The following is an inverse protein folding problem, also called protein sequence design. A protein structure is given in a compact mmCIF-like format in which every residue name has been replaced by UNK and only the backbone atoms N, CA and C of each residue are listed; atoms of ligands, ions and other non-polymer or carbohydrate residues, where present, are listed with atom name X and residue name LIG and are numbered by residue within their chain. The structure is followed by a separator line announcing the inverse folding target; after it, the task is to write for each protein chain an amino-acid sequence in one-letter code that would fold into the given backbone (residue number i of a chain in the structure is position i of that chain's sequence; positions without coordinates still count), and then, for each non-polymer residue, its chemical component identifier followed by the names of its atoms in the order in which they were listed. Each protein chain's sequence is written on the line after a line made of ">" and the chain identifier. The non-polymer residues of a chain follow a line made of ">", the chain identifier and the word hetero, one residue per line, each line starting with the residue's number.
data_IF_200583164084
#
_entry.id   IF_200583164084
#
_cell.length_a   1.000
_cell.length_b   1.000
_cell.length_c   1.000
_cell.angle_alpha   90.00
_cell.angle_beta   90.00
_cell.angle_gamma   90.00
#
_symmetry.space_group_name_H-M   'P 1'
#
loop_
_entity.id
_entity.type
_entity.pdbx_description
1 polymer ?
#
# COMPACT_ATOMS: atom_id res chain seq x y z
N UNK A 1 19.60 2.04 4.14
CA UNK A 1 19.19 3.18 4.85
C UNK A 1 17.18 3.10 4.89
N UNK A 2 16.34 3.83 5.72
CA UNK A 2 15.35 2.81 6.16
C UNK A 2 14.07 3.93 5.20
N UNK A 3 12.58 3.16 4.62
CA UNK A 3 12.29 4.12 3.53
C UNK A 3 11.00 3.54 4.16
N UNK A 4 9.78 4.56 4.31
CA UNK A 4 8.77 3.97 4.81
C UNK A 4 7.72 4.49 3.70
N UNK A 5 6.91 3.79 3.03
CA UNK A 5 6.30 4.55 1.92
C UNK A 5 4.33 4.21 2.19
N UNK A 6 3.92 5.08 1.97
CA UNK A 6 2.00 5.04 2.12
C UNK A 6 1.82 4.35 0.91
N UNK A 7 1.65 3.12 1.07
CA UNK A 7 0.81 2.74 0.11
C UNK A 7 -0.50 3.08 -0.26
N UNK A 8 -1.00 3.20 -1.57
CA UNK A 8 -2.11 3.49 -2.16
C UNK A 8 -3.39 2.25 -1.53
N UNK A 9 -4.85 2.50 -1.38
CA UNK A 9 -5.70 2.18 -1.02
C UNK A 9 -7.00 1.13 -1.78
N UNK A 10 -5.72 0.66 -3.29
CA UNK A 10 -6.71 -0.16 -4.39
C UNK A 10 -5.45 -1.17 -4.87
N UNK A 11 -6.04 -2.36 -4.69
CA UNK A 11 -5.27 -3.43 -5.79
C UNK A 11 -4.35 -3.06 -6.56
N UNK A 12 -5.08 -2.26 -7.43
CA UNK A 12 -4.42 -2.61 -8.59
C UNK A 12 -3.10 -1.53 -8.82
N UNK A 13 -3.16 -0.51 -7.78
CA UNK A 13 -2.30 0.54 -7.86
C UNK A 13 -1.31 0.19 -6.90
N UNK A 14 -1.59 -0.72 -6.16
CA UNK A 14 -0.74 -1.38 -4.99
C UNK A 14 0.49 -2.27 -5.86
N UNK A 15 -0.47 -2.78 -6.61
CA UNK A 15 0.35 -4.08 -7.69
C UNK A 15 1.23 -2.76 -8.82
N UNK A 16 1.24 -1.86 -9.16
CA UNK A 16 1.49 -0.69 -9.70
C UNK A 16 3.24 -0.27 -9.07
N UNK A 17 2.91 -0.03 -7.52
CA UNK A 17 3.91 0.43 -6.45
C UNK A 17 5.04 -0.30 -6.68
N UNK A 18 5.22 -1.92 -7.03
CA UNK A 18 6.10 -2.97 -6.75
C UNK A 18 7.24 -2.06 -7.92
N UNK A 19 6.74 -2.06 -8.79
CA UNK A 19 7.95 -1.01 -9.70
C UNK A 19 8.96 0.28 -9.14
N UNK A 20 8.04 0.90 -8.04
CA UNK A 20 8.96 2.05 -7.65
C UNK A 20 9.72 1.08 -6.22
N UNK A 21 9.46 0.11 -5.80
CA UNK A 21 10.37 -0.71 -5.06
C UNK A 21 11.42 -1.30 -5.39
N UNK A 22 11.10 -2.17 -6.49
CA UNK A 22 12.32 -2.64 -7.32
C UNK A 22 13.15 -1.13 -7.62
N UNK A 23 12.70 -0.77 -8.15
CA UNK A 23 13.74 0.82 -8.59
C UNK A 23 14.58 1.46 -7.29
N UNK A 24 14.29 1.53 -6.32
CA UNK A 24 14.44 1.74 -4.79
C UNK A 24 15.68 0.76 -4.17
N UNK A 25 15.30 -0.50 -4.54
CA UNK A 25 16.27 -1.63 -3.90
C UNK A 25 17.70 -1.27 -5.47
N UNK A 26 17.55 -1.25 -6.48
CA UNK A 26 18.31 -1.53 -7.61
C UNK A 26 19.34 0.10 -7.53
N UNK A 27 18.73 1.25 -6.89
CA UNK A 27 19.22 2.01 -6.63
C UNK A 27 20.07 2.30 -5.22
N UNK A 28 19.59 1.68 -4.44
CA UNK A 28 20.08 1.66 -2.89
C UNK A 28 19.87 0.53 -2.13
N UNK A 29 20.86 -0.54 -2.98
CA UNK A 29 20.87 -2.09 -2.65
C UNK A 29 20.45 -2.36 -0.99
N UNK A 30 20.59 -1.16 -0.09
CA UNK A 30 20.58 -1.73 1.53
C UNK A 30 19.20 -1.13 1.97
N UNK A 31 18.20 -0.68 1.25
CA UNK A 31 17.05 -0.29 1.01
C UNK A 31 16.26 -1.15 2.13
N UNK A 32 16.06 -0.77 3.12
CA UNK A 32 14.54 -1.51 3.79
C UNK A 32 13.52 -0.70 3.91
N UNK A 33 12.60 -0.91 3.17
CA UNK A 33 11.11 -0.97 2.68
C UNK A 33 10.05 -1.44 3.34
N UNK A 34 9.60 -0.20 4.51
CA UNK A 34 8.35 -0.87 4.80
C UNK A 34 7.39 -0.09 4.25
N UNK A 35 6.09 -0.65 4.36
CA UNK A 35 4.77 -0.02 3.45
C UNK A 35 3.85 -0.21 4.32
N UNK A 36 2.97 1.03 4.43
CA UNK A 36 2.18 1.15 5.11
C UNK A 36 0.58 1.44 4.64
N UNK A 37 -0.55 0.21 4.45
CA UNK A 37 -1.54 0.50 3.86
C UNK A 37 -2.75 -0.40 4.18
N UNK A 38 -3.73 -0.16 3.79
CA UNK A 38 -4.69 -1.29 4.07
C UNK A 38 -4.84 -2.77 4.66
N UNK A 39 -5.51 -3.30 5.56
CA UNK A 39 -5.03 -4.87 5.99
C UNK A 39 -5.12 -5.47 5.13
N UNK A 40 -6.12 -5.37 4.09
CA UNK A 40 -6.35 -6.43 2.68
C UNK A 40 -5.27 -6.17 1.86
N UNK A 41 -4.24 -5.27 2.15
CA UNK A 41 -3.55 -5.30 0.96
C UNK A 41 -2.05 -6.12 1.97
N UNK A 42 -2.21 -6.59 2.77
CA UNK A 42 -1.29 -7.40 3.17
C UNK A 42 -0.67 -9.00 2.42
N UNK A 43 -1.79 -9.25 2.25
CA UNK A 43 -1.60 -10.67 1.73
C UNK A 43 -0.73 -9.88 0.33
N UNK A 44 -0.91 -9.73 -0.33
CA UNK A 44 -0.58 -9.19 -1.91
C UNK A 44 1.16 -8.31 -1.30
N UNK A 45 1.37 -7.83 -0.52
CA UNK A 45 2.61 -6.98 0.09
C UNK A 45 3.54 -8.46 0.30
N UNK A 46 2.87 -9.14 1.30
CA UNK A 46 3.84 -10.02 1.82
C UNK A 46 4.48 -10.83 0.14
N UNK A 47 3.88 -11.33 -0.62
CA UNK A 47 4.45 -11.95 -1.81
C UNK A 47 5.23 -10.86 -2.76
N UNK A 48 5.54 -9.89 -2.14
CA UNK A 48 6.83 -8.66 -2.68
C UNK A 48 8.00 -8.89 -1.87
N UNK A 49 9.22 -9.78 -2.55
CA UNK A 49 10.22 -9.19 -1.72
C UNK A 49 11.06 -8.15 -1.48
N UNK A 50 10.56 -7.27 -2.01
CA UNK A 50 10.96 -5.69 -2.23
C UNK A 50 10.86 -4.90 -0.86
N UNK A 51 9.64 -5.63 -0.02
CA UNK A 51 9.18 -5.29 1.46
C UNK A 51 9.53 -6.12 2.26
N UNK A 52 10.01 -5.26 3.17
CA UNK A 52 10.38 -5.56 4.51
C UNK A 52 9.49 -5.74 5.09
N UNK A 53 8.32 -4.94 5.77
CA UNK A 53 7.36 -4.89 6.77
C UNK A 53 5.93 -4.36 6.27
N UNK A 54 5.12 -4.81 5.92
CA UNK A 54 3.94 -4.26 5.92
C UNK A 54 3.25 -3.76 7.43
N UNK A 55 2.91 -2.43 7.13
CA UNK A 55 2.55 -2.16 8.40
C UNK A 55 0.96 -1.81 8.34
N UNK A 56 0.26 -2.03 9.14
CA UNK A 56 -1.39 -1.82 9.13
C UNK A 56 -1.58 -0.92 9.32
N UNK A 57 -2.50 0.11 8.28
CA UNK A 57 -2.80 1.73 8.29
C UNK A 57 -4.20 1.25 9.17
N UNK A 58 -4.16 2.49 10.54
CA UNK A 58 -5.36 2.26 11.17
C UNK A 58 -6.29 3.30 10.88
N UNK A 59 -6.65 3.70 9.70
CA UNK A 59 -7.51 4.70 8.90
C UNK A 59 -7.84 3.33 7.63
N UNK A 60 -8.87 3.04 7.85
CA UNK A 60 -9.78 2.78 7.23
C UNK A 60 -10.00 3.58 5.72
N UNK A 61 -8.99 4.01 4.78
CA UNK A 61 -9.38 4.72 3.53
C UNK A 61 -10.92 3.83 2.95
N UNK A 62 -11.66 3.97 3.12
CA UNK A 62 -13.09 3.26 3.19
C UNK A 62 -13.82 3.79 3.31
N UNK A 63 -13.99 4.66 4.06
CA UNK A 63 -15.05 6.27 3.82
C UNK A 63 -14.99 6.74 2.02
N UNK A 64 -14.61 5.81 1.48
CA UNK A 64 -15.47 6.01 0.26
C UNK A 64 -16.76 5.42 0.81
N UNK A 65 -17.43 6.62 0.75
CA UNK A 65 -19.31 6.26 1.55
C UNK A 65 -20.09 6.54 0.00
N UNK A 66 -18.99 5.42 -0.87
CA UNK A 66 -19.68 5.15 -1.94
C UNK A 66 -21.60 4.52 -1.85
N UNK A 67 -21.74 3.85 -1.01
CA UNK A 67 -22.90 3.20 0.13
C UNK A 67 -23.81 4.46 0.11
N UNK A 68 -23.30 5.52 1.06
CA UNK A 68 -24.07 6.70 1.86
C UNK A 68 -24.43 7.71 0.71
N UNK A 69 -24.04 7.77 -0.32
CA UNK A 69 -24.20 8.50 -1.52
C UNK A 69 -25.10 8.45 -2.58
N UNK A 70 -25.99 6.87 -2.20
CA UNK A 70 -26.62 6.07 -2.83
C UNK A 70 -28.51 6.50 -2.28
N UNK A 71 -28.01 7.39 -0.54
CA UNK A 71 -29.43 7.49 0.19
C UNK A 71 -29.45 8.65 0.30
N UNK A 72 -28.89 9.77 -0.15
CA UNK A 72 -29.14 10.95 0.16
C UNK A 72 -29.17 11.62 -1.92
N UNK A 73 -29.51 10.89 -2.81
CA UNK A 73 -29.64 10.88 -4.24
C UNK A 73 -31.24 10.47 -4.53
N UNK A 74 -32.11 10.32 -3.15
CA UNK A 74 -33.43 10.29 -3.84
C UNK A 74 -34.33 11.69 -3.12
#
# INVERSE_FOLDING_TARGET
>A
MKILVIGPSWVGDMMMSQSLYRTLQARYPQAIIDVMAPAWCRPLLSRMPEVNEAIPMPLGHGALEIGERRKTGS
#
